data_IF_334918488288
#
_entry.id   IF_334918488288
#
_cell.length_a   1.000
_cell.length_b   1.000
_cell.length_c   1.000
_cell.angle_alpha   90.00
_cell.angle_beta   90.00
_cell.angle_gamma   90.00
#
_symmetry.space_group_name_H-M   'P 1'
#
loop_
_entity.id
_entity.type
_entity.pdbx_description
1 polymer ?
#
# COMPACT_ATOMS: atom_id res chain seq x y z
N UNK A 1 -11.23 5.56 6.85
CA UNK A 1 -10.35 5.57 8.34
C UNK A 1 -8.89 4.87 8.02
N UNK A 2 -9.20 3.65 7.60
CA UNK A 2 -7.52 3.42 7.55
C UNK A 2 -6.64 4.65 7.16
N UNK A 3 -6.74 5.16 5.96
CA UNK A 3 -5.70 5.91 4.98
C UNK A 3 -5.58 7.10 6.04
N UNK A 4 -6.63 8.09 6.98
CA UNK A 4 -6.61 8.93 7.75
C UNK A 4 -5.10 8.88 8.84
N UNK A 5 -5.45 7.57 9.47
CA UNK A 5 -5.11 7.19 10.55
C UNK A 5 -3.38 6.91 10.01
N UNK A 6 -3.29 5.88 8.99
CA UNK A 6 -1.88 5.63 8.92
C UNK A 6 -0.75 7.65 8.53
N UNK A 7 -1.69 8.09 8.02
CA UNK A 7 -1.42 9.62 7.98
C UNK A 7 -1.15 10.43 8.94
N UNK A 8 -1.85 10.06 10.01
CA UNK A 8 -2.16 10.80 11.04
C UNK A 8 -0.38 10.13 12.11
N UNK A 9 -0.36 8.67 11.91
CA UNK A 9 1.08 8.90 13.03
C UNK A 9 2.24 8.94 11.86
N UNK A 10 2.30 9.15 10.95
CA UNK A 10 3.30 9.81 9.97
C UNK A 10 3.52 8.77 9.12
N UNK A 11 2.83 7.55 8.86
CA UNK A 11 3.11 6.70 7.89
C UNK A 11 2.23 6.53 6.73
N UNK A 12 1.85 7.63 5.99
CA UNK A 12 1.11 7.79 4.94
C UNK A 12 0.97 6.32 3.94
N UNK A 13 -0.05 5.74 3.36
CA UNK A 13 -0.39 4.95 2.16
C UNK A 13 0.53 4.83 0.91
N UNK A 14 1.24 4.17 0.43
CA UNK A 14 2.17 4.96 -0.87
C UNK A 14 0.85 5.36 -1.87
N UNK A 15 0.77 5.88 -2.67
CA UNK A 15 0.22 6.72 -3.73
C UNK A 15 -1.26 6.79 -3.37
N UNK A 16 -1.40 7.25 -1.99
CA UNK A 16 -2.64 8.48 -1.35
C UNK A 16 -2.51 9.45 -1.97
N UNK A 17 -3.64 9.77 -3.38
CA UNK A 17 -3.82 11.44 -3.41
C UNK A 17 -3.96 12.06 -2.97
N UNK A 18 -4.76 11.89 -1.76
CA UNK A 18 -4.93 12.81 -0.59
C UNK A 18 -4.10 13.09 0.18
N UNK A 19 -3.52 12.04 1.12
CA UNK A 19 -2.74 12.05 2.54
C UNK A 19 -1.80 11.57 2.14
N UNK A 20 -1.36 11.36 1.33
CA UNK A 20 -0.28 10.68 0.96
C UNK A 20 1.24 11.55 -0.02
N UNK A 21 1.01 12.87 0.28
CA UNK A 21 1.25 13.91 -0.90
C UNK A 21 2.60 14.45 0.02
N UNK A 22 3.03 14.70 1.23
CA UNK A 22 3.76 15.54 1.85
C UNK A 22 5.15 14.82 2.55
N UNK A 23 5.54 13.57 2.52
CA UNK A 23 6.62 12.87 3.63
C UNK A 23 7.26 11.82 3.00
N UNK A 24 6.22 10.98 2.64
CA UNK A 24 7.44 9.31 1.92
C UNK A 24 8.06 8.98 1.16
N UNK A 25 7.54 10.08 0.08
CA UNK A 25 8.36 9.26 -1.08
C UNK A 25 10.27 10.61 -1.45
N UNK A 26 9.76 12.10 -0.84
CA UNK A 26 10.34 13.11 -1.14
C UNK A 26 11.76 12.47 0.04
N UNK A 27 11.32 11.96 0.97
CA UNK A 27 12.64 11.50 1.99
C UNK A 27 13.36 10.12 1.47
N UNK A 28 12.61 9.49 0.47
CA UNK A 28 13.49 8.49 0.10
C UNK A 28 15.09 8.60 -0.94
N UNK A 29 15.27 10.17 -1.31
CA UNK A 29 16.44 10.21 -1.96
C UNK A 29 16.17 10.73 -3.51
N UNK A 30 16.82 11.75 -3.47
CA UNK A 30 17.18 12.64 -4.65
C UNK A 30 18.33 12.58 -5.23
N UNK A 31 18.98 11.38 -5.95
CA UNK A 31 20.12 11.38 -6.23
C UNK A 31 20.78 10.36 -7.30
N UNK A 32 21.88 10.67 -7.60
CA UNK A 32 22.37 9.56 -8.87
C UNK A 32 22.03 7.68 -8.07
N UNK A 33 21.87 6.84 -8.49
CA UNK A 33 21.82 5.60 -7.70
C UNK A 33 20.49 5.59 -7.18
N UNK A 34 19.12 5.46 -7.91
CA UNK A 34 17.76 5.81 -7.35
C UNK A 34 17.21 4.37 -7.88
N UNK A 35 17.12 3.58 -6.87
CA UNK A 35 16.66 2.15 -6.64
C UNK A 35 15.12 2.05 -7.39
N UNK A 36 14.85 1.28 -8.54
CA UNK A 36 13.07 1.12 -9.33
C UNK A 36 12.61 0.66 -8.23
N UNK A 37 12.51 0.28 -7.15
CA UNK A 37 11.94 0.20 -6.00
C UNK A 37 11.12 1.67 -5.81
N UNK A 38 11.75 2.69 -5.71
CA UNK A 38 11.22 3.77 -5.41
C UNK A 38 10.49 4.53 -6.13
N UNK A 39 11.76 4.79 -7.48
CA UNK A 39 10.22 4.76 -8.71
C UNK A 39 8.95 4.19 -8.78
N UNK A 40 8.89 2.99 -9.04
CA UNK A 40 7.59 2.59 -8.27
C UNK A 40 6.61 2.69 -7.60
N UNK A 41 6.90 2.87 -6.42
CA UNK A 41 6.25 3.49 -5.26
C UNK A 41 5.96 5.32 -5.86
N UNK A 42 6.80 5.47 -6.25
CA UNK A 42 5.90 7.08 -6.81
C UNK A 42 5.49 7.27 -7.88
N UNK A 43 5.23 6.17 -8.68
CA UNK A 43 4.10 6.03 -9.64
C UNK A 43 2.88 5.18 -9.61
N UNK A 44 2.81 4.73 -8.77
CA UNK A 44 2.13 4.09 -8.06
C UNK A 44 0.34 4.83 -7.89
N UNK A 45 -1.06 4.49 -8.54
CA UNK A 45 -1.84 5.44 -9.39
C UNK A 45 -2.53 5.14 -8.37
N UNK A 46 -2.95 5.40 -7.31
CA UNK A 46 -3.64 4.79 -6.19
C UNK A 46 -2.96 4.11 -4.33
N UNK A 47 -4.01 4.76 -3.78
CA UNK A 47 -3.80 3.82 -1.97
C UNK A 47 -3.18 2.52 -2.00
N UNK A 48 -2.51 2.55 -2.05
CA UNK A 48 -1.91 0.90 -1.63
C UNK A 48 -2.31 0.23 -0.67
N UNK A 49 -3.71 0.03 -0.86
CA UNK A 49 -4.55 -0.27 0.01
C UNK A 49 -6.22 -1.29 -0.48
N UNK A 50 -5.46 -2.75 0.23
CA UNK A 50 -6.76 -3.57 -0.30
C UNK A 50 -7.20 -4.62 0.36
N UNK A 51 -8.66 -4.72 0.41
CA UNK A 51 -9.76 -5.65 1.22
C UNK A 51 -9.18 -6.77 0.79
N UNK A 52 -8.77 -7.29 1.39
CA UNK A 52 -8.44 -8.99 0.84
C UNK A 52 -8.99 -9.86 1.46
N UNK A 53 -9.91 -9.58 2.33
CA UNK A 53 -10.73 -10.58 3.15
C UNK A 53 -11.96 -9.92 3.96
N UNK A 54 -13.34 -10.42 3.85
CA UNK A 54 -14.54 -9.81 4.51
C UNK A 54 -15.11 -11.71 4.68
N UNK A 55 -15.43 -10.96 6.01
CA UNK A 55 -15.94 -11.97 6.51
C UNK A 55 -16.93 -11.42 7.75
N UNK A 56 -18.68 -12.01 7.46
CA UNK A 56 -19.53 -11.76 8.21
C UNK A 56 -20.56 -12.97 8.17
N UNK A 57 -21.65 -12.85 9.22
CA UNK A 57 -22.53 -13.67 9.67
C UNK A 57 -23.74 -13.51 8.41
N UNK A 58 -24.21 -14.05 7.70
CA UNK A 58 -25.47 -14.35 6.52
C UNK A 58 -26.77 -13.59 7.52
N UNK A 59 -27.11 -12.70 7.11
CA UNK A 59 -28.09 -12.11 8.16
C UNK A 59 -29.26 -12.84 8.29
N UNK A 60 -29.47 -13.67 6.95
CA UNK A 60 -30.68 -14.99 6.83
C UNK A 60 -30.68 -15.87 7.38
N UNK A 61 -29.23 -16.98 6.96
CA UNK A 61 -29.32 -18.32 7.01
C UNK A 61 -28.57 -18.23 8.30
N UNK A 62 -27.68 -17.25 9.10
CA UNK A 62 -26.72 -17.17 10.30
C UNK A 62 -25.53 -17.73 10.18
N UNK A 63 -25.04 -18.36 9.10
CA UNK A 63 -23.84 -18.94 8.81
C UNK A 63 -22.44 -18.05 8.73
N UNK A 64 -21.68 -18.26 8.91
CA UNK A 64 -20.78 -17.28 9.03
C UNK A 64 -19.85 -18.01 7.18
N UNK A 65 -20.05 -16.32 6.78
CA UNK A 65 -19.48 -16.42 5.34
C UNK A 65 -18.01 -15.86 5.58
N UNK A 66 -17.22 -16.21 4.51
CA UNK A 66 -15.82 -15.47 5.00
C UNK A 66 -15.60 -15.39 2.82
N UNK A 67 -15.09 -14.47 2.39
CA UNK A 67 -14.93 -14.17 1.07
C UNK A 67 -13.11 -13.69 0.93
N UNK A 68 -12.55 -14.30 -0.22
CA UNK A 68 -11.00 -13.62 0.07
C UNK A 68 -10.89 -13.00 -1.55
N UNK A 69 -9.97 -12.14 -1.81
CA UNK A 69 -10.28 -11.37 -3.21
C UNK A 69 -8.27 -11.30 -3.25
N UNK A 70 -7.80 -11.91 -4.44
CA UNK A 70 -6.46 -11.92 -4.62
C UNK A 70 -5.82 -10.80 -4.18
N UNK A 71 -4.67 -10.21 -4.26
CA UNK A 71 -3.75 -9.38 -4.49
C UNK A 71 -3.58 -9.05 -5.66
N UNK A 72 -4.34 -7.59 -5.78
CA UNK A 72 -4.25 -7.17 -7.29
C UNK A 72 -2.72 -6.77 -7.65
N UNK A 73 -2.33 -7.00 -9.20
CA UNK A 73 -0.99 -7.22 -9.97
C UNK A 73 0.03 -5.91 -9.58
N UNK A 74 -1.09 -4.63 -9.67
CA UNK A 74 -0.12 -3.48 -9.37
C UNK A 74 0.37 -3.58 -7.84
N UNK A 75 -0.48 -4.11 -7.03
CA UNK A 75 0.57 -4.23 -5.75
C UNK A 75 1.14 -5.18 -5.77
N UNK A 76 1.26 -6.52 -6.47
CA UNK A 76 2.30 -7.16 -6.32
C UNK A 76 3.70 -6.85 -7.16
N UNK A 77 3.52 -5.70 -7.82
CA UNK A 77 4.54 -5.68 -8.58
C UNK A 77 5.63 -4.46 -7.43
N UNK A 78 4.51 -3.53 -7.10
CA UNK A 78 4.99 -2.83 -5.89
C UNK A 78 6.05 -3.51 -4.81
N UNK A 79 5.01 -4.66 -4.53
CA UNK A 79 6.11 -5.42 -3.10
C UNK A 79 7.23 -5.65 -4.06
N UNK A 80 6.73 -6.49 -4.86
CA UNK A 80 8.07 -7.04 -5.48
C UNK A 80 9.45 -6.29 -6.02
N UNK A 81 9.10 -4.82 -6.54
CA UNK A 81 10.37 -3.83 -6.79
C UNK A 81 10.58 -3.20 -5.25
N UNK A 82 10.13 -3.29 -4.31
CA UNK A 82 10.18 -2.55 -3.14
C UNK A 82 11.40 -3.90 -2.27
N UNK A 83 10.98 -4.89 -2.39
CA UNK A 83 11.51 -5.94 -1.58
C UNK A 83 13.03 -6.11 -2.31
N UNK A 84 13.82 -5.22 -3.57
CA UNK A 84 14.84 -5.13 -4.15
C UNK A 84 15.73 -4.39 -3.50
N UNK A 85 15.39 -3.53 -2.93
CA UNK A 85 15.78 -2.52 -2.24
C UNK A 85 16.74 -3.04 -1.33
N UNK A 86 17.95 -2.07 -1.05
CA UNK A 86 18.67 -2.56 -0.18
C UNK A 86 18.36 -2.62 1.32
N UNK A 87 18.60 -3.42 2.37
CA UNK A 87 18.00 -3.34 3.85
C UNK A 87 18.91 -2.10 4.20
N UNK A 88 18.61 -1.28 4.87
CA UNK A 88 19.86 -1.01 5.86
C UNK A 88 19.75 -1.58 7.13
N UNK A 89 21.02 -1.92 6.76
CA UNK A 89 21.76 -2.57 8.27
C UNK A 89 21.80 -2.04 9.53
#
# INVERSE_FOLDING_TARGET
QIRVHMAHIGTPLVGDPVYGRHKGVSVLGSGPGRDAGFDAARAFPRQALHAAVLGFIHPVTKEALRFEAPLPEDMSDLIAALRRLPKKV
#
